data_IF_363228213194
#
_entry.id   IF_363228213194
#
_cell.length_a   1.000
_cell.length_b   1.000
_cell.length_c   1.000
_cell.angle_alpha   90.00
_cell.angle_beta   90.00
_cell.angle_gamma   90.00
#
_symmetry.space_group_name_H-M   'P 1'
#
loop_
_entity.id
_entity.type
_entity.pdbx_description
1 polymer ?
#
# COMPACT_ATOMS: atom_id res chain seq x y z
N UNK A 1 0.32 0.67 -15.61
CA UNK A 1 1.09 -0.14 -14.41
C UNK A 1 1.24 1.39 -13.70
N UNK A 2 1.97 1.00 -12.12
CA UNK A 2 1.93 2.03 -11.23
C UNK A 2 3.35 1.80 -11.66
N UNK A 3 4.48 3.25 -11.86
CA UNK A 3 5.59 3.66 -11.13
C UNK A 3 5.95 4.32 -9.86
N UNK A 4 7.19 4.27 -9.55
CA UNK A 4 7.60 4.99 -7.42
C UNK A 4 8.66 5.84 -8.42
N UNK A 5 8.25 6.85 -7.80
CA UNK A 5 9.34 7.89 -7.56
C UNK A 5 10.03 7.91 -5.81
N UNK A 6 11.24 8.82 -5.74
CA UNK A 6 11.56 8.78 -4.87
C UNK A 6 12.08 10.50 -4.83
N UNK A 7 12.12 10.99 -3.27
CA UNK A 7 12.32 12.20 -3.18
C UNK A 7 12.61 12.56 -1.41
N UNK A 8 13.36 13.41 -0.99
CA UNK A 8 13.90 13.50 0.35
C UNK A 8 13.14 14.50 0.72
N UNK A 9 12.37 15.10 1.49
CA UNK A 9 11.39 16.12 2.08
C UNK A 9 12.69 17.54 2.52
N UNK A 10 12.11 18.23 2.25
CA UNK A 10 13.02 19.37 2.81
C UNK A 10 12.13 19.99 4.02
N UNK A 11 12.98 20.03 5.20
CA UNK A 11 12.51 20.28 6.69
C UNK A 11 13.88 21.94 7.21
N UNK A 12 12.56 22.80 7.60
CA UNK A 12 13.66 23.65 8.23
C UNK A 12 12.78 24.21 9.49
N UNK A 13 13.02 25.01 9.77
CA UNK A 13 12.15 25.35 11.00
C UNK A 13 10.74 26.20 11.21
N UNK A 14 10.97 26.91 9.84
CA UNK A 14 9.65 27.65 9.34
C UNK A 14 8.78 26.92 8.36
N UNK A 15 8.86 25.47 7.65
CA UNK A 15 8.28 24.70 6.94
C UNK A 15 8.49 23.62 6.41
N UNK A 16 7.84 22.60 6.21
CA UNK A 16 8.14 21.37 4.92
C UNK A 16 7.84 21.82 3.56
N UNK A 17 8.47 21.35 2.79
CA UNK A 17 8.70 21.33 1.07
C UNK A 17 8.65 19.63 1.16
N UNK A 18 7.05 19.21 0.44
CA UNK A 18 7.16 18.21 -0.39
C UNK A 18 7.01 18.13 -1.72
N UNK A 19 6.74 16.82 -2.30
CA UNK A 19 6.89 16.56 -3.58
C UNK A 19 5.31 17.07 -4.27
N UNK A 20 5.63 18.05 -4.90
CA UNK A 20 4.00 18.43 -6.15
C UNK A 20 3.78 17.32 -7.07
N UNK A 21 2.62 16.71 -5.81
CA UNK A 21 1.93 15.84 -6.57
C UNK A 21 0.67 16.23 -8.21
N UNK A 22 0.67 15.48 -9.37
CA UNK A 22 -0.14 16.10 -10.20
C UNK A 22 -1.83 16.05 -9.66
N UNK A 23 -2.50 16.50 -10.01
CA UNK A 23 -4.07 17.57 -9.85
C UNK A 23 -4.48 16.48 -10.88
N UNK A 24 -5.86 15.44 -10.37
CA UNK A 24 -6.55 15.27 -11.61
C UNK A 24 -7.51 15.98 -11.26
N UNK A 25 -9.00 15.21 -12.34
CA UNK A 25 -9.89 16.30 -12.98
C UNK A 25 -10.65 16.41 -11.85
N UNK A 26 -10.97 16.08 -10.92
CA UNK A 26 -11.97 16.30 -9.74
C UNK A 26 -11.64 17.18 -8.33
N UNK A 27 -10.00 18.00 -9.11
CA UNK A 27 -8.45 18.63 -8.08
C UNK A 27 -8.67 17.77 -7.35
N UNK A 28 -8.70 16.57 -7.24
CA UNK A 28 -7.83 15.86 -6.20
C UNK A 28 -6.00 15.54 -6.49
N UNK A 29 -5.38 15.22 -5.38
CA UNK A 29 -3.66 14.75 -5.91
C UNK A 29 -4.06 13.33 -6.13
N UNK A 30 -3.02 13.50 -7.69
CA UNK A 30 -2.52 12.07 -8.27
C UNK A 30 -1.19 11.36 -7.60
N UNK A 31 -1.49 10.39 -6.73
CA UNK A 31 -0.12 9.63 -6.25
C UNK A 31 -0.73 9.38 -4.96
N UNK A 32 0.41 8.28 -4.54
CA UNK A 32 -0.16 7.88 -3.06
C UNK A 32 1.77 7.60 -2.30
N UNK A 33 1.91 8.42 -1.29
CA UNK A 33 3.01 8.07 -0.73
C UNK A 33 2.78 6.88 -0.02
N UNK A 34 4.01 6.05 -0.37
CA UNK A 34 3.68 4.38 0.53
C UNK A 34 4.48 4.79 2.01
N UNK A 35 5.73 4.91 1.66
CA UNK A 35 6.64 5.00 2.94
C UNK A 35 7.85 5.80 2.62
N UNK A 36 8.71 6.44 4.19
CA UNK A 36 10.12 6.65 4.11
C UNK A 36 10.67 5.92 4.90
N UNK A 37 11.83 5.43 4.08
CA UNK A 37 12.71 4.62 4.66
C UNK A 37 14.36 5.48 4.47
N UNK A 38 14.81 5.30 5.69
CA UNK A 38 16.06 6.14 5.60
C UNK A 38 16.28 7.67 5.31
N UNK A 39 14.82 8.22 5.34
CA UNK A 39 14.73 9.87 4.97
C UNK A 39 14.68 10.47 3.45
N UNK A 40 14.20 8.61 2.57
CA UNK A 40 13.45 9.28 1.85
C UNK A 40 12.22 8.40 1.25
N UNK A 41 11.48 9.52 0.81
CA UNK A 41 10.00 9.38 0.89
C UNK A 41 9.80 8.56 -0.75
N UNK A 42 9.14 7.28 -0.43
CA UNK A 42 8.89 6.80 -1.61
C UNK A 42 7.46 6.85 -1.90
N UNK A 43 6.74 7.21 -3.35
CA UNK A 43 5.38 7.53 -3.93
C UNK A 43 5.26 6.44 -5.20
N UNK A 44 4.32 6.58 -5.15
CA UNK A 44 3.14 5.90 -5.97
C UNK A 44 2.32 6.41 -6.97
N UNK A 45 2.68 6.29 -8.16
CA UNK A 45 2.17 7.29 -9.38
C UNK A 45 1.93 6.40 -10.58
N UNK A 46 0.49 6.53 -11.57
CA UNK A 46 0.01 5.95 -12.35
C UNK A 46 0.96 6.29 -13.50
N UNK A 47 0.95 5.22 -14.57
CA UNK A 47 2.31 5.25 -15.80
C UNK A 47 2.31 6.47 -16.41
N UNK A 48 1.02 7.13 -16.61
CA UNK A 48 0.99 8.25 -17.63
C UNK A 48 1.07 9.74 -16.88
N UNK A 49 0.87 9.71 -15.42
CA UNK A 49 0.96 10.62 -14.69
C UNK A 49 2.11 11.71 -14.90
N UNK A 50 1.87 12.54 -15.22
CA UNK A 50 3.57 13.79 -15.21
C UNK A 50 3.28 14.50 -14.20
N UNK A 51 4.40 14.43 -13.31
CA UNK A 51 4.66 15.39 -12.22
C UNK A 51 4.53 16.83 -12.97
N UNK A 52 4.57 17.52 -11.85
CA UNK A 52 4.33 19.29 -12.21
C UNK A 52 6.03 19.93 -12.22
N UNK A 53 6.07 21.04 -12.14
CA UNK A 53 7.55 21.74 -11.88
C UNK A 53 7.49 21.43 -10.26
N UNK A 54 8.93 21.09 -9.60
CA UNK A 54 8.81 20.53 -8.29
C UNK A 54 9.48 21.95 -7.87
N UNK A 55 8.99 22.07 -6.48
CA UNK A 55 9.41 23.24 -5.63
C UNK A 55 11.70 22.79 -5.81
N UNK A 56 12.39 24.36 -6.02
CA UNK A 56 13.65 24.15 -6.19
C UNK A 56 14.36 23.69 -4.99
N UNK A 57 13.73 23.22 -3.41
CA UNK A 57 14.60 22.11 -2.58
C UNK A 57 14.19 20.79 -2.94
N UNK A 58 12.95 20.23 -3.61
CA UNK A 58 13.15 19.11 -4.24
C UNK A 58 13.39 18.70 -5.16
N UNK A 59 14.27 17.45 -5.19
CA UNK A 59 14.62 16.68 -6.33
C UNK A 59 14.10 15.10 -6.47
N UNK A 60 13.40 14.90 -7.16
CA UNK A 60 12.59 13.45 -7.64
C UNK A 60 13.56 12.63 -8.44
N UNK A 61 13.33 11.60 -8.00
CA UNK A 61 14.02 10.61 -9.29
C UNK A 61 13.10 9.53 -9.49
N UNK A 62 12.74 9.01 -10.65
CA UNK A 62 12.60 7.58 -10.76
C UNK A 62 13.16 6.46 -10.11
N UNK A 63 12.26 5.21 -9.50
CA UNK A 63 12.95 4.04 -8.97
C UNK A 63 12.82 3.13 -9.38
N UNK A 64 13.91 2.14 -9.54
CA UNK A 64 13.85 0.66 -10.10
C UNK A 64 13.66 0.06 -8.52
N UNK A 65 12.75 -0.76 -8.59
CA UNK A 65 12.56 -1.54 -7.20
C UNK A 65 12.82 -2.65 -7.48
N UNK A 66 13.78 -3.18 -6.82
CA UNK A 66 14.70 -4.18 -6.16
C UNK A 66 13.62 -4.88 -5.21
N UNK A 67 13.86 -6.12 -5.55
CA UNK A 67 12.98 -7.09 -4.41
C UNK A 67 13.28 -6.50 -3.00
N UNK A 68 14.65 -6.41 -2.51
CA UNK A 68 14.96 -5.96 -1.45
C UNK A 68 14.18 -4.87 -0.60
N UNK A 69 14.10 -3.64 -1.73
CA UNK A 69 13.27 -2.43 -1.41
C UNK A 69 12.36 -2.51 -1.32
N UNK A 70 11.60 -2.81 -2.12
CA UNK A 70 10.18 -3.51 -1.85
C UNK A 70 9.90 -4.36 -0.83
N UNK A 71 10.80 -4.39 0.23
CA UNK A 71 10.28 -5.59 1.56
C UNK A 71 10.57 -4.14 1.96
N UNK A 72 11.36 -3.39 2.09
CA UNK A 72 11.84 -2.52 3.11
C UNK A 72 10.50 -1.46 2.92
N UNK A 73 9.83 -0.84 2.08
CA UNK A 73 8.85 -0.08 1.56
C UNK A 73 7.76 -0.70 2.46
N UNK A 74 7.24 -1.89 1.37
CA UNK A 74 6.37 -2.52 2.01
C UNK A 74 6.06 -3.10 3.69
N UNK A 75 7.01 -3.08 4.38
CA UNK A 75 7.59 -2.59 6.25
C UNK A 75 7.05 -1.74 6.41
N UNK A 76 7.84 -0.58 5.92
CA UNK A 76 7.25 0.96 6.57
C UNK A 76 5.94 1.33 6.26
N UNK A 77 5.38 0.53 5.31
CA UNK A 77 3.97 0.93 4.35
C UNK A 77 2.56 1.36 5.24
N UNK A 78 2.03 2.39 5.73
CA UNK A 78 1.22 2.52 6.50
C UNK A 78 0.05 2.06 5.58
N UNK A 79 -0.58 2.40 4.37
CA UNK A 79 -1.38 1.55 3.23
C UNK A 79 -1.31 -0.15 3.43
N UNK A 80 -0.09 -0.57 3.31
CA UNK A 80 0.11 -1.71 3.75
C UNK A 80 -0.66 -2.73 4.70
N UNK A 81 0.11 -1.70 5.85
CA UNK A 81 -0.49 -2.21 7.25
C UNK A 81 -2.14 -1.86 7.36
N UNK A 82 -2.74 -0.97 6.62
CA UNK A 82 -3.93 -0.67 6.50
C UNK A 82 -4.41 -1.99 5.90
N UNK A 83 -4.47 -2.03 4.77
CA UNK A 83 -4.79 -3.58 3.60
C UNK A 83 -4.68 -4.63 4.61
N UNK A 84 -3.65 -4.94 4.80
CA UNK A 84 -3.59 -6.04 6.22
C UNK A 84 -4.89 -6.17 7.21
N UNK A 85 -4.68 -5.08 7.85
CA UNK A 85 -5.88 -4.58 8.54
C UNK A 85 -7.36 -4.87 8.20
N UNK A 86 -7.22 -4.55 7.06
CA UNK A 86 -8.81 -4.64 6.43
C UNK A 86 -8.74 -6.31 5.83
N UNK A 87 -8.48 -6.61 5.30
CA UNK A 87 -8.63 -8.47 5.22
C UNK A 87 -8.66 -9.47 6.36
N UNK A 88 -8.12 -8.84 7.67
CA UNK A 88 -8.44 -9.68 8.80
C UNK A 88 -9.70 -8.89 8.92
N UNK A 89 -10.68 -8.04 8.90
CA UNK A 89 -11.45 -7.34 9.33
C UNK A 89 -12.62 -8.21 8.52
N UNK A 90 -12.29 -8.12 6.84
CA UNK A 90 -13.23 -8.87 6.24
C UNK A 90 -13.22 -10.52 6.62
N UNK A 91 -12.48 -11.17 7.27
CA UNK A 91 -12.69 -12.87 7.35
C UNK A 91 -13.59 -12.14 8.72
N UNK A 92 -13.15 -11.62 10.32
CA UNK A 92 -13.93 -11.11 11.09
C UNK A 92 -15.16 -10.67 11.02
N UNK A 93 -15.62 -10.02 10.05
CA UNK A 93 -17.29 -9.70 9.60
C UNK A 93 -18.14 -10.97 9.21
N UNK A 94 -17.18 -12.07 8.79
CA UNK A 94 -18.02 -13.56 8.47
C UNK A 94 -17.74 -14.24 9.55
N UNK A 95 -16.64 -14.79 9.92
CA UNK A 95 -16.93 -15.98 10.93
C UNK A 95 -15.64 -14.91 11.91
N UNK A 96 -16.47 -15.43 13.15
CA UNK A 96 -15.33 -15.03 14.51
C UNK A 96 -14.77 -16.04 14.72
N UNK A 97 -13.70 -15.75 15.68
CA UNK A 97 -12.62 -16.15 16.33
C UNK A 97 -12.96 -17.45 17.09
N UNK A 98 -14.07 -17.65 17.48
CA UNK A 98 -14.38 -18.81 17.87
C UNK A 98 -15.28 -20.08 17.12
N UNK A 99 -15.81 -19.32 16.12
CA UNK A 99 -16.17 -19.74 14.77
C UNK A 99 -14.63 -20.48 14.36
N UNK A 100 -13.65 -20.05 13.58
CA UNK A 100 -12.33 -20.22 12.95
C UNK A 100 -11.84 -21.24 13.76
N UNK A 101 -11.77 -21.32 15.49
CA UNK A 101 -11.18 -21.96 16.03
C UNK A 101 -12.40 -23.55 15.74
N UNK A 102 -13.13 -23.49 15.65
CA UNK A 102 -14.37 -24.62 15.56
C UNK A 102 -14.03 -25.40 14.41
N UNK A 103 -14.04 -24.19 13.41
CA UNK A 103 -13.55 -24.74 11.96
C UNK A 103 -12.53 -25.43 12.20
N UNK A 104 -10.88 -25.28 12.94
CA UNK A 104 -9.95 -25.74 13.13
C UNK A 104 -10.21 -27.02 13.11
N UNK A 105 -10.59 -27.22 14.17
CA UNK A 105 -11.07 -28.33 14.94
C UNK A 105 -11.67 -29.91 14.14
N UNK A 106 -12.64 -28.94 13.24
CA UNK A 106 -13.48 -29.66 12.30
C UNK A 106 -12.87 -30.47 11.22
N UNK A 107 -11.72 -29.88 10.60
CA UNK A 107 -11.05 -30.33 9.62
C UNK A 107 -10.28 -31.89 9.26
N UNK A 108 -10.54 -31.80 8.21
CA UNK A 108 -11.40 -32.03 6.79
C UNK A 108 -13.00 -32.03 6.89
N UNK A 109 -13.83 -30.84 6.78
CA UNK A 109 -15.12 -30.74 6.78
C UNK A 109 -15.15 -29.78 5.30
N UNK A 110 -16.81 -29.85 4.90
CA UNK A 110 -17.08 -28.89 4.19
C UNK A 110 -17.49 -27.56 4.36
N UNK A 111 -17.55 -27.12 5.39
CA UNK A 111 -18.05 -25.86 6.00
C UNK A 111 -15.92 -25.48 6.56
N UNK A 112 -15.18 -25.87 6.71
CA UNK A 112 -13.75 -25.86 6.92
C UNK A 112 -13.56 -25.42 5.30
N UNK A 113 -13.93 -25.85 4.08
CA UNK A 113 -13.49 -26.04 2.76
C UNK A 113 -14.11 -24.74 2.05
N UNK A 114 -15.23 -23.96 2.60
CA UNK A 114 -15.73 -22.67 2.42
C UNK A 114 -15.34 -22.03 3.47
N UNK A 115 -15.22 -21.83 4.53
CA UNK A 115 -13.85 -20.91 5.49
C UNK A 115 -12.74 -20.58 4.75
N UNK A 116 -12.11 -21.68 4.10
CA UNK A 116 -11.02 -21.67 3.41
C UNK A 116 -10.81 -20.27 2.06
N UNK A 117 -11.91 -20.94 1.34
CA UNK A 117 -11.94 -20.41 0.41
C UNK A 117 -12.33 -18.84 -0.03
N UNK A 118 -13.21 -18.15 1.51
CA UNK A 118 -13.30 -16.75 1.97
C UNK A 118 -12.62 -16.17 2.30
N UNK A 119 -11.60 -17.02 3.01
CA UNK A 119 -10.34 -16.38 3.56
C UNK A 119 -9.08 -16.27 2.23
N UNK A 120 -9.50 -17.07 1.54
CA UNK A 120 -8.23 -16.84 0.33
C UNK A 120 -8.78 -15.62 -0.45
N UNK A 121 -9.78 -15.35 -0.81
CA UNK A 121 -10.35 -14.74 -1.55
C UNK A 121 -10.33 -13.38 -1.00
N UNK A 122 -10.17 -13.19 0.58
CA UNK A 122 -9.96 -12.09 1.36
C UNK A 122 -8.33 -11.81 0.85
N UNK A 123 -7.40 -12.78 1.36
CA UNK A 123 -5.98 -12.58 0.93
C UNK A 123 -5.83 -12.19 -0.15
N UNK A 124 -6.81 -12.68 -1.54
CA UNK A 124 -6.53 -12.58 -3.07
C UNK A 124 -7.01 -11.01 -2.98
N UNK A 125 -7.60 -10.43 -2.16
CA UNK A 125 -8.10 -9.01 -2.30
C UNK A 125 -7.34 -8.11 -1.95
N UNK A 126 -6.42 -8.52 -1.12
CA UNK A 126 -5.49 -7.89 -0.25
C UNK A 126 -4.18 -7.78 -1.10
N UNK A 127 -3.59 -8.77 -1.93
CA UNK A 127 -2.93 -9.17 -2.34
C UNK A 127 -3.00 -8.14 -3.87
N UNK A 128 -4.03 -7.80 -4.75
CA UNK A 128 -4.85 -6.93 -5.71
C UNK A 128 -4.60 -5.73 -4.97
N UNK A 129 -4.95 -4.96 -4.16
CA UNK A 129 -5.11 -3.73 -3.59
C UNK A 129 -3.10 -3.29 -3.37
N UNK A 130 -2.85 -3.97 -2.81
CA UNK A 130 -0.99 -3.87 -3.03
C UNK A 130 -0.31 -3.68 -4.04
N UNK A 131 -0.83 -4.65 -5.24
CA UNK A 131 -0.09 -4.90 -6.58
C UNK A 131 -0.60 -3.53 -6.87
N UNK A 132 -1.45 -2.51 -6.85
CA UNK A 132 -2.12 -1.27 -7.37
C UNK A 132 -1.60 -0.32 -6.93
N UNK A 133 -0.61 -0.75 -5.98
CA UNK A 133 0.07 0.39 -4.77
C UNK A 133 1.67 0.23 -5.83
N UNK A 134 1.97 -1.10 -6.84
CA UNK A 134 3.09 -0.94 -7.46
C UNK A 134 4.06 -2.55 -6.48
N UNK A 135 3.39 -2.68 -5.23
CA UNK A 135 4.09 -3.15 -3.92
C UNK A 135 3.53 -4.91 -3.81
#
# INVERSE_FOLDING_TARGET
MTYIVSYQKFIDSDRTVEIALPIGESNQRVGQELATVDEVTYVALPDNAVLPEQPQEITVSTVALTPELKAQISANSPSIELINQLVVEKIAKKYSVNDEIKLLRTQPSPQFDEYNAYVESCRAWGRNEKALLGL
#
